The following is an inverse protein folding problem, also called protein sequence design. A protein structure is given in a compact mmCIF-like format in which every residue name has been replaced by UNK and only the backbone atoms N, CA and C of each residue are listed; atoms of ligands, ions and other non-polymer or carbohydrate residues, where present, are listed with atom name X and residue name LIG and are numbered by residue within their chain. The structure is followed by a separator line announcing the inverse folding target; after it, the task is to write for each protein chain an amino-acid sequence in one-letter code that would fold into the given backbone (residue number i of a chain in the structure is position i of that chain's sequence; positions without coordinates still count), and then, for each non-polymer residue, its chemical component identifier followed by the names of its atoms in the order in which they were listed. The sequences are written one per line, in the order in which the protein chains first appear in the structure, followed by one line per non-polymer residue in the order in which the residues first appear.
data_IF_287921294725
#
_entry.id   IF_287921294725
#
_cell.length_a   1.000
_cell.length_b   1.000
_cell.length_c   1.000
_cell.angle_alpha   90.00
_cell.angle_beta   90.00
_cell.angle_gamma   90.00
#
_symmetry.space_group_name_H-M   'P 1'
#
loop_
_entity.id
_entity.type
_entity.pdbx_description
1 polymer ?
#
# COMPACT_ATOMS: atom_id res chain seq x y z
N UNK A 1 -26.49 1.40 14.76
CA UNK A 1 -24.94 1.27 14.38
C UNK A 1 -24.89 -0.14 14.05
N UNK A 2 -24.52 -0.62 12.94
CA UNK A 2 -24.26 -2.21 12.87
C UNK A 2 -22.90 -2.51 13.35
N UNK A 3 -22.46 -2.80 14.75
CA UNK A 3 -21.20 -3.56 15.15
C UNK A 3 -20.40 -4.34 14.00
N UNK A 4 -19.83 -3.85 13.34
CA UNK A 4 -19.19 -4.65 12.19
C UNK A 4 -18.37 -5.84 13.02
N UNK A 5 -17.58 -5.86 14.35
CA UNK A 5 -16.95 -6.39 15.01
C UNK A 5 -17.33 -7.55 15.93
N UNK A 6 -18.86 -7.34 16.35
CA UNK A 6 -19.87 -7.75 17.27
C UNK A 6 -19.37 -9.64 17.49
N UNK A 7 -18.49 -10.14 15.96
CA UNK A 7 -18.05 -11.31 16.71
C UNK A 7 -17.38 -11.82 15.67
N UNK A 8 -15.90 -11.26 16.25
CA UNK A 8 -15.13 -11.16 15.35
C UNK A 8 -13.93 -11.86 16.35
N UNK A 9 -13.15 -13.08 16.09
CA UNK A 9 -12.37 -13.95 16.57
C UNK A 9 -11.04 -12.11 17.32
N UNK A 10 -10.88 -12.56 18.64
CA UNK A 10 -9.81 -11.35 18.58
C UNK A 10 -8.33 -11.30 17.37
N UNK A 11 -7.71 -12.80 17.18
CA UNK A 11 -6.92 -12.73 16.08
C UNK A 11 -6.76 -12.01 15.11
N UNK A 12 -8.04 -12.77 14.63
CA UNK A 12 -8.50 -11.72 13.09
C UNK A 12 -8.46 -10.67 13.58
N UNK A 13 -9.05 -9.72 14.69
CA UNK A 13 -9.45 -8.00 15.00
C UNK A 13 -8.17 -7.55 15.08
N UNK A 14 -7.01 -8.20 15.64
CA UNK A 14 -5.29 -8.08 15.37
C UNK A 14 -4.71 -7.63 13.97
N UNK A 15 -5.50 -8.64 13.36
CA UNK A 15 -4.73 -8.64 11.97
C UNK A 15 -5.17 -7.81 11.17
N UNK A 16 -6.59 -7.16 11.19
CA UNK A 16 -6.93 -6.23 10.27
C UNK A 16 -6.42 -4.85 11.11
N UNK A 17 -6.61 -4.49 12.34
CA UNK A 17 -5.91 -3.60 12.96
C UNK A 17 -4.05 -3.22 12.14
N UNK A 18 -3.45 -4.95 12.12
CA UNK A 18 -1.87 -4.31 11.51
C UNK A 18 -2.30 -4.48 10.31
N UNK A 19 -2.76 -4.98 9.51
CA UNK A 19 -2.68 -4.43 7.90
C UNK A 19 -3.61 -3.17 7.49
N UNK A 20 -4.02 -2.67 8.05
CA UNK A 20 -4.61 -1.57 8.16
C UNK A 20 -3.95 -0.08 8.35
N UNK A 21 -3.18 -0.58 9.47
CA UNK A 21 -2.06 0.55 9.72
C UNK A 21 -1.27 0.65 9.42
N UNK A 22 -0.59 -0.63 8.68
CA UNK A 22 0.39 -0.80 7.53
C UNK A 22 0.07 -0.36 6.32
N UNK A 23 -1.28 -0.54 5.71
CA UNK A 23 -1.53 -0.03 4.35
C UNK A 23 -1.98 1.86 4.68
N UNK A 24 -1.99 2.41 5.98
CA UNK A 24 -1.84 3.79 6.24
C UNK A 24 -0.53 4.53 6.48
N UNK A 25 0.55 3.52 6.51
CA UNK A 25 1.77 3.82 6.44
C UNK A 25 2.78 3.99 5.47
N UNK A 26 2.04 3.09 4.80
CA UNK A 26 2.76 3.06 2.83
C UNK A 26 2.00 3.83 2.05
N UNK A 27 1.06 4.49 2.52
CA UNK A 27 0.32 5.89 1.40
C UNK A 27 1.47 6.89 2.21
N UNK A 28 1.03 7.12 3.40
CA UNK A 28 1.55 8.05 3.95
C UNK A 28 3.09 8.25 3.36
N UNK A 29 4.15 7.71 3.59
CA UNK A 29 5.57 7.42 3.34
C UNK A 29 5.44 7.32 1.54
N UNK A 30 4.21 7.01 0.74
CA UNK A 30 4.42 7.21 -0.62
C UNK A 30 4.06 8.52 -0.90
N UNK A 31 3.16 9.67 -0.27
CA UNK A 31 3.07 10.56 -0.53
C UNK A 31 4.15 11.81 -0.01
N UNK A 32 4.50 11.46 0.67
CA UNK A 32 6.09 12.32 2.02
C UNK A 32 7.16 12.04 0.59
N UNK A 33 7.11 11.05 -0.44
CA UNK A 33 7.80 11.35 -1.56
C UNK A 33 7.77 11.94 -2.58
N UNK A 34 6.35 11.68 -2.98
CA UNK A 34 5.55 12.72 -4.40
C UNK A 34 5.45 14.21 -3.37
N UNK A 35 5.52 14.61 -2.48
CA UNK A 35 5.07 15.98 -1.91
C UNK A 35 6.30 16.59 -2.14
N UNK A 36 7.53 16.09 -2.60
CA UNK A 36 8.76 16.67 -2.55
C UNK A 36 8.61 17.10 -4.07
N UNK A 37 7.63 16.77 -4.97
CA UNK A 37 8.01 17.25 -6.32
C UNK A 37 6.89 17.97 -6.70
N UNK A 38 5.64 18.07 -5.38
CA UNK A 38 4.47 18.81 -5.40
C UNK A 38 3.26 17.58 -6.35
N UNK A 39 3.69 16.08 -6.34
CA UNK A 39 3.22 15.76 -7.28
C UNK A 39 2.39 14.57 -6.44
N UNK A 40 1.12 14.04 -6.41
CA UNK A 40 0.41 12.99 -6.16
C UNK A 40 0.50 11.87 -6.61
N UNK A 41 1.08 11.53 -8.28
CA UNK A 41 1.06 10.24 -9.23
C UNK A 41 2.55 10.25 -9.44
N UNK A 42 2.88 8.85 -9.17
CA UNK A 42 4.56 8.24 -9.50
C UNK A 42 4.92 8.46 -10.94
N UNK A 43 3.56 8.26 -11.82
CA UNK A 43 3.75 8.31 -13.12
C UNK A 43 4.14 10.04 -13.62
N UNK A 44 3.53 10.33 -13.11
CA UNK A 44 3.78 12.00 -13.53
C UNK A 44 5.71 12.50 -13.12
N UNK A 45 5.37 11.95 -12.38
CA UNK A 45 7.10 12.06 -11.88
C UNK A 45 8.30 11.51 -12.93
N UNK A 46 7.75 10.06 -13.02
CA UNK A 46 8.25 9.49 -14.58
C UNK A 46 8.67 10.13 -15.39
N UNK A 47 7.23 10.78 -15.98
CA UNK A 47 7.32 11.70 -17.09
C UNK A 47 8.21 12.77 -17.09
N UNK A 48 8.03 13.69 -16.17
CA UNK A 48 8.81 15.10 -15.84
C UNK A 48 9.94 14.33 -15.56
N UNK A 49 10.82 13.31 -15.36
CA UNK A 49 11.86 12.82 -15.42
C UNK A 49 12.62 12.28 -16.73
N UNK A 50 11.11 11.99 -18.17
CA UNK A 50 11.95 11.63 -19.31
C UNK A 50 11.72 12.72 -20.51
N UNK A 51 11.16 14.14 -19.83
CA UNK A 51 10.87 14.85 -20.26
C UNK A 51 12.15 15.99 -20.39
N UNK A 52 13.48 15.78 -19.22
CA UNK A 52 14.43 16.68 -18.75
C UNK A 52 14.10 17.45 -17.99
N UNK A 53 12.64 17.74 -17.19
CA UNK A 53 12.22 18.86 -16.32
C UNK A 53 12.53 18.49 -14.57
N UNK A 54 12.99 17.45 -14.51
CA UNK A 54 13.84 17.22 -13.32
C UNK A 54 14.99 15.98 -13.65
N UNK A 55 16.25 16.33 -12.95
CA UNK A 55 17.44 15.88 -12.76
C UNK A 55 16.68 14.55 -12.52
N UNK A 56 17.64 13.17 -13.68
CA UNK A 56 17.34 11.72 -13.09
C UNK A 56 17.71 11.34 -11.72
N UNK A 57 18.56 11.76 -11.00
CA UNK A 57 18.86 11.40 -9.17
C UNK A 57 18.91 12.73 -8.88
N UNK A 58 18.27 12.85 -8.02
CA UNK A 58 17.78 11.50 -6.75
C UNK A 58 16.43 11.49 -7.16
N UNK A 59 15.46 11.90 -8.39
CA UNK A 59 14.17 11.53 -8.94
C UNK A 59 13.62 9.78 -9.34
N UNK A 60 14.83 9.56 -10.01
CA UNK A 60 14.35 8.07 -10.13
C UNK A 60 14.32 6.98 -8.99
N UNK A 61 14.88 7.55 -8.36
CA UNK A 61 15.35 6.53 -7.11
C UNK A 61 13.97 6.74 -6.25
N UNK A 62 13.19 7.99 -6.25
CA UNK A 62 12.04 8.88 -5.48
C UNK A 62 10.87 7.93 -5.93
N UNK A 63 10.69 8.21 -7.51
CA UNK A 63 9.66 7.52 -8.37
C UNK A 63 9.58 6.26 -8.15
N UNK A 64 10.94 4.91 -8.09
CA UNK A 64 11.06 3.63 -7.79
C UNK A 64 10.71 3.21 -6.85
N UNK A 65 10.85 3.95 -5.46
CA UNK A 65 10.31 4.00 -4.33
C UNK A 65 8.74 3.83 -4.35
N UNK A 66 8.39 5.04 -4.67
CA UNK A 66 6.91 5.66 -4.22
C UNK A 66 6.25 4.42 -5.32
N UNK A 67 6.78 3.75 -6.19
CA UNK A 67 5.87 2.56 -6.88
C UNK A 67 5.62 1.42 -6.24
N UNK A 68 7.22 0.94 -5.47
CA UNK A 68 7.31 -0.18 -4.33
C UNK A 68 6.20 0.30 -3.81
N UNK A 69 6.28 1.49 -2.80
CA UNK A 69 5.33 1.36 -1.61
C UNK A 69 3.64 1.21 -2.04
N UNK A 70 3.01 1.67 -3.92
CA UNK A 70 1.92 1.58 -4.33
C UNK A 70 1.93 0.14 -4.39
N UNK A 71 3.00 -0.66 -5.15
CA UNK A 71 2.95 -2.31 -4.95
C UNK A 71 2.67 -2.74 -3.72
N UNK A 72 3.42 -2.60 -3.05
CA UNK A 72 3.37 -3.23 -1.17
C UNK A 72 2.07 -3.14 -0.68
N UNK A 73 1.85 -1.50 -0.97
CA UNK A 73 0.40 -1.71 -0.36
C UNK A 73 -1.23 -1.87 -0.69
N UNK A 74 -1.26 -2.20 -2.47
CA UNK A 74 -1.79 -3.14 -2.55
C UNK A 74 -2.08 -4.39 -2.43
N UNK A 75 -0.79 -4.95 -2.53
CA UNK A 75 -0.62 -6.73 -1.94
C UNK A 75 -1.45 -6.49 -0.50
N UNK A 76 -1.22 -5.72 0.59
CA UNK A 76 -1.43 -5.63 1.98
C UNK A 76 -3.41 -5.21 1.81
N UNK A 77 -3.71 -4.40 1.09
CA UNK A 77 -5.23 -4.57 0.78
C UNK A 77 -5.73 -5.48 0.04
N UNK A 78 -5.12 -6.27 -0.71
CA UNK A 78 -5.40 -7.33 -0.95
C UNK A 78 -5.31 -8.59 0.48
N UNK A 79 -4.48 -8.95 1.04
CA UNK A 79 -4.71 -9.65 2.23
C UNK A 79 -5.30 -9.48 3.12
N UNK A 80 -5.53 -7.69 4.05
CA UNK A 80 -6.85 -7.10 4.48
C UNK A 80 -8.47 -7.45 3.52
N UNK A 81 -8.57 -7.82 2.68
CA UNK A 81 -9.77 -8.16 1.95
C UNK A 81 -9.55 -9.82 2.25
N UNK A 82 -8.56 -10.28 1.91
CA UNK A 82 -8.79 -12.07 2.16
C UNK A 82 -9.34 -12.01 4.04
N UNK A 83 -8.77 -11.79 4.51
CA UNK A 83 -8.99 -11.64 6.22
C UNK A 83 -10.70 -11.21 6.55
N UNK A 84 -10.89 -10.47 5.64
CA UNK A 84 -12.14 -9.69 6.00
C UNK A 84 -13.67 -10.14 5.20
N UNK A 85 -12.90 -11.43 4.42
CA UNK A 85 -13.67 -12.11 3.81
C UNK A 85 -13.63 -13.81 4.36
N UNK A 86 -12.64 -13.57 5.46
CA UNK A 86 -12.78 -15.14 5.84
C UNK A 86 -11.89 -15.78 5.42
N UNK A 87 -10.76 -15.73 4.69
CA UNK A 87 -9.63 -16.29 3.51
C UNK A 87 -8.81 -16.51 4.10
N UNK A 88 -8.42 -17.00 5.66
CA UNK A 88 -7.16 -17.17 5.90
C UNK A 88 -5.96 -17.29 4.84
N UNK A 89 -4.72 -16.86 4.62
CA UNK A 89 -3.30 -17.44 3.86
C UNK A 89 -2.78 -18.70 4.28
N UNK A 90 -4.00 -19.48 5.11
CA UNK A 90 -3.56 -20.68 5.37
C UNK A 90 -4.09 -21.68 4.66
N UNK A 91 -5.38 -21.05 4.30
CA UNK A 91 -6.42 -21.71 2.49
C UNK A 91 -5.37 -21.99 1.31
N UNK A 92 -4.94 -20.54 1.10
CA UNK A 92 -3.82 -20.73 0.14
C UNK A 92 -2.66 -21.19 -0.04
N UNK A 93 -2.43 -21.73 1.01
CA UNK A 93 -0.71 -22.59 0.80
C UNK A 93 -1.09 -24.10 0.14
N UNK A 94 -2.53 -24.79 1.08
CA UNK A 94 -2.07 -25.86 0.49
C UNK A 94 -3.04 -26.45 -0.96
N UNK A 95 -3.04 -25.35 -1.83
CA UNK A 95 -3.68 -25.22 -2.89
C UNK A 95 -2.81 -25.79 -3.88
N UNK A 96 -1.96 -26.02 -3.86
CA UNK A 96 -0.31 -25.83 -5.13
C UNK A 96 0.39 -27.18 -4.46
#
# INVERSE_FOLDING_TARGET
MTNFYDNLPEDTAQQIEALSRLSFYLRENRKSLLDQYQLEDESVLLDKIRCGDLPEHPAYEHYLSASILLTEREAVRQQLKAVLNGRDESDAAFAS
#
